data_IF_293014812133
#
_entry.id   IF_293014812133
#
_cell.length_a   1.000
_cell.length_b   1.000
_cell.length_c   1.000
_cell.angle_alpha   90.00
_cell.angle_beta   90.00
_cell.angle_gamma   90.00
#
_symmetry.space_group_name_H-M   'P 1'
#
loop_
_entity.id
_entity.type
_entity.pdbx_description
1 polymer ?
#
# COMPACT_ATOMS: atom_id res chain seq x y z
N UNK A 1 2.22 -18.89 0.10
CA UNK A 1 0.91 -18.28 -0.19
C UNK A 1 0.63 -16.61 -0.57
N UNK A 2 0.45 -16.75 -1.89
CA UNK A 2 0.13 -14.86 -2.13
C UNK A 2 -1.55 -14.73 -1.62
N UNK A 3 -1.28 -14.29 -0.54
CA UNK A 3 -2.28 -13.58 -0.05
C UNK A 3 -2.62 -12.15 0.64
N UNK A 4 -2.82 -10.82 0.21
CA UNK A 4 -2.70 -9.77 0.62
C UNK A 4 -4.13 -9.08 0.12
N UNK A 5 -4.70 -8.90 1.22
CA UNK A 5 -6.06 -7.95 1.62
C UNK A 5 -5.81 -6.85 0.75
N UNK A 6 -5.07 -5.73 0.29
CA UNK A 6 -4.79 -4.74 -0.40
C UNK A 6 -4.96 -5.28 -1.71
N UNK A 7 -4.55 -6.06 -2.38
CA UNK A 7 -5.18 -6.34 -3.76
C UNK A 7 -5.93 -7.37 -4.04
N UNK A 8 -6.47 -8.06 -3.22
CA UNK A 8 -7.32 -9.17 -3.59
C UNK A 8 -8.87 -8.55 -3.29
N UNK A 9 -9.18 -7.62 -2.44
CA UNK A 9 -10.31 -7.16 -1.86
C UNK A 9 -9.75 -5.68 -1.48
N UNK A 10 -9.37 -4.58 -2.58
CA UNK A 10 -8.95 -3.60 -2.41
C UNK A 10 -9.76 -2.50 -1.96
N UNK A 11 -9.25 -1.63 -1.24
CA UNK A 11 -10.35 -0.40 -0.81
C UNK A 11 -9.67 0.60 -0.49
N UNK A 12 -10.27 1.80 -0.12
CA UNK A 12 -9.43 3.13 -0.38
C UNK A 12 -9.08 3.45 -2.18
N UNK A 13 -7.78 3.54 -2.40
CA UNK A 13 -7.31 4.10 -2.99
C UNK A 13 -6.07 2.63 -3.49
N UNK A 14 -5.83 1.68 -3.03
CA UNK A 14 -5.28 0.48 -2.98
C UNK A 14 -4.95 0.23 -4.33
N UNK A 15 -6.27 -0.18 -5.08
CA UNK A 15 -6.52 -0.52 -6.19
C UNK A 15 -5.25 0.34 -7.34
N UNK A 16 -5.32 1.93 -7.29
CA UNK A 16 -5.06 2.87 -8.16
C UNK A 16 -2.79 2.66 -7.96
N UNK A 17 -2.61 2.03 -6.59
CA UNK A 17 -1.39 2.23 -6.45
C UNK A 17 -0.31 0.67 -6.94
N UNK A 18 0.84 1.14 -7.30
CA UNK A 18 1.49 0.02 -7.69
C UNK A 18 2.55 -0.34 -6.58
N UNK A 19 2.22 -1.88 -6.10
CA UNK A 19 3.45 -2.23 -5.42
C UNK A 19 3.26 -3.76 -5.55
N UNK A 20 4.62 -4.65 -4.93
CA UNK A 20 4.02 -6.01 -5.50
C UNK A 20 4.11 -6.51 -4.01
N UNK A 21 3.90 -8.03 -3.54
CA UNK A 21 3.69 -8.66 -2.43
C UNK A 21 4.63 -9.96 -2.73
N UNK A 22 5.92 -9.41 -1.72
CA UNK A 22 6.54 -10.47 -1.40
C UNK A 22 6.46 -11.62 -0.75
N UNK A 23 6.15 -12.68 -1.36
CA UNK A 23 6.17 -14.24 -1.00
C UNK A 23 7.84 -14.93 -0.60
N UNK A 24 7.68 -15.29 0.44
CA UNK A 24 9.18 -16.80 1.04
C UNK A 24 8.90 -18.03 0.29
N UNK A 25 9.55 -18.64 0.28
CA UNK A 25 9.82 -19.70 -0.37
C UNK A 25 9.91 -20.99 0.63
N UNK A 26 10.81 -21.22 1.46
CA UNK A 26 11.34 -21.74 2.49
C UNK A 26 10.35 -21.84 3.32
N UNK A 27 10.06 -20.79 4.41
CA UNK A 27 8.98 -20.76 4.97
C UNK A 27 9.49 -20.76 6.84
N UNK A 28 10.54 -20.45 6.42
CA UNK A 28 11.88 -20.19 7.82
C UNK A 28 11.47 -18.85 8.29
N UNK A 29 12.51 -18.80 9.52
CA UNK A 29 11.93 -17.49 10.21
C UNK A 29 13.22 -16.21 9.52
N UNK A 30 13.67 -16.67 8.92
CA UNK A 30 14.60 -15.78 7.81
C UNK A 30 14.05 -14.66 6.41
N UNK A 31 13.18 -15.91 6.51
CA UNK A 31 11.85 -15.42 4.96
C UNK A 31 11.38 -14.86 5.41
N UNK A 32 10.46 -15.45 6.39
CA UNK A 32 9.82 -13.99 7.58
C UNK A 32 10.67 -12.61 7.81
N UNK A 33 11.36 -12.80 8.18
CA UNK A 33 12.28 -11.45 7.93
C UNK A 33 12.66 -10.59 6.84
N UNK A 34 13.04 -11.27 5.78
CA UNK A 34 13.18 -10.80 4.47
C UNK A 34 12.05 -9.99 3.91
N UNK A 35 11.02 -10.61 4.21
CA UNK A 35 9.72 -10.46 3.18
C UNK A 35 8.85 -9.15 4.12
N UNK A 36 9.12 -9.10 5.75
CA UNK A 36 9.16 -7.65 5.92
C UNK A 36 9.96 -6.92 5.74
N UNK A 37 11.14 -6.60 5.50
CA UNK A 37 12.09 -5.69 4.85
C UNK A 37 11.23 -5.35 3.67
N UNK A 38 11.30 -6.21 3.28
CA UNK A 38 10.42 -6.41 1.44
C UNK A 38 9.23 -5.06 1.92
N UNK A 39 7.90 -5.89 2.82
CA UNK A 39 7.39 -4.86 2.84
C UNK A 39 7.20 -3.41 3.16
N UNK A 40 8.58 -2.94 4.00
CA UNK A 40 8.57 -2.05 4.25
C UNK A 40 9.21 -0.91 3.00
N UNK A 41 10.19 -1.36 1.88
CA UNK A 41 10.44 -1.23 0.74
C UNK A 41 9.50 -0.69 0.28
N UNK A 42 8.36 -1.50 -0.22
CA UNK A 42 6.86 -1.51 -0.72
C UNK A 42 6.23 -0.38 -0.46
N UNK A 43 6.25 -0.34 0.92
CA UNK A 43 5.37 0.66 1.60
C UNK A 43 5.91 2.13 1.22
N UNK A 44 7.86 2.36 1.34
CA UNK A 44 8.33 3.22 1.06
C UNK A 44 7.75 3.97 -0.37
N UNK A 45 7.74 3.41 -1.16
CA UNK A 45 7.75 3.15 -2.86
C UNK A 45 5.72 3.84 -2.98
N UNK A 46 5.07 3.04 -1.96
CA UNK A 46 3.42 3.26 -2.06
C UNK A 46 3.22 5.18 -1.77
N UNK A 47 3.83 5.26 -0.37
CA UNK A 47 4.32 6.87 0.13
C UNK A 47 4.63 7.53 -1.02
N UNK A 48 5.79 7.44 -1.41
CA UNK A 48 5.99 8.50 -2.71
C UNK A 48 5.15 8.39 -3.83
N UNK A 49 4.62 7.74 -4.36
CA UNK A 49 3.46 7.35 -5.42
C UNK A 49 2.02 8.83 -4.76
N UNK A 50 1.65 8.03 -3.24
CA UNK A 50 0.58 9.12 -2.65
C UNK A 50 1.59 10.55 -2.64
N UNK A 51 2.06 10.61 -2.25
CA UNK A 51 2.72 12.17 -2.39
C UNK A 51 3.05 12.94 -3.82
N UNK A 52 3.51 12.29 -4.64
CA UNK A 52 3.46 12.59 -6.44
C UNK A 52 1.91 13.02 -6.17
N UNK A 53 1.29 12.19 -6.37
CA UNK A 53 -0.19 12.31 -6.64
C UNK A 53 -0.80 13.79 -6.41
N UNK A 54 -0.72 13.87 -4.31
CA UNK A 54 -1.56 14.75 -4.15
C UNK A 54 -0.72 16.04 -4.51
N UNK A 55 0.92 16.17 -4.63
CA UNK A 55 1.70 17.22 -5.28
C UNK A 55 0.58 17.80 -6.80
N UNK A 56 0.28 16.55 -7.35
CA UNK A 56 -0.46 17.39 -8.28
C UNK A 56 -1.98 17.48 -8.77
N UNK A 57 -2.22 17.27 -7.53
CA UNK A 57 -4.22 17.28 -7.26
C UNK A 57 -4.41 17.83 -6.13
N UNK A 58 -4.27 19.23 -6.04
CA UNK A 58 -4.86 20.44 -4.49
C UNK A 58 -6.05 19.50 -4.54
N UNK A 59 -6.57 19.79 -3.39
CA UNK A 59 -8.25 19.45 -3.03
C UNK A 59 -8.27 19.40 -1.89
N UNK A 60 -10.14 19.45 -1.26
CA UNK A 60 -10.63 19.38 -0.14
C UNK A 60 -10.05 17.61 0.38
N UNK A 61 -9.71 17.77 1.93
CA UNK A 61 -9.27 16.63 2.53
C UNK A 61 -10.84 16.22 3.03
N UNK A 62 -11.56 17.17 3.56
CA UNK A 62 -12.80 17.09 3.91
C UNK A 62 -14.42 17.19 3.17
N UNK A 63 -15.07 16.10 3.31
CA UNK A 63 -16.47 16.83 3.13
C UNK A 63 -17.04 17.94 3.65
N UNK A 64 -17.29 18.60 2.71
CA UNK A 64 -18.28 20.03 2.88
C UNK A 64 -19.81 19.58 3.39
N UNK A 65 -19.82 18.31 3.43
CA UNK A 65 -21.04 17.86 3.92
C UNK A 65 -20.97 17.91 5.54
N UNK A 66 -21.37 18.97 6.21
CA UNK A 66 -21.55 19.07 7.72
C UNK A 66 -22.81 18.65 8.67
N UNK A 67 -23.79 17.89 8.44
CA UNK A 67 -24.96 17.92 8.68
C UNK A 67 -24.50 17.74 10.24
N UNK A 68 -24.84 18.64 10.43
CA UNK A 68 -26.08 19.89 10.51
C UNK A 68 -25.60 20.82 9.85
#
# INVERSE_FOLDING_TARGET
>A
IEWDLRKKQPYEVYDKLKFDIPVGVNGDCYDRYLVRVEELRQSNRIIKQCIDWLRRNPGPVMLDDHKF
#
